data_IF_662633495670
#
_entry.id   IF_662633495670
#
_cell.length_a   1.000
_cell.length_b   1.000
_cell.length_c   1.000
_cell.angle_alpha   90.00
_cell.angle_beta   90.00
_cell.angle_gamma   90.00
#
_symmetry.space_group_name_H-M   'P 1'
#
loop_
_entity.id
_entity.type
_entity.pdbx_description
1 polymer ?
#
# COMPACT_ATOMS: atom_id res chain seq x y z
N UNK A 1 23.41 -14.97 -35.10
CA UNK A 1 22.97 -13.58 -33.39
C UNK A 1 21.08 -14.32 -33.36
N UNK A 2 21.53 -14.17 -31.84
CA UNK A 2 20.15 -14.80 -30.65
C UNK A 2 19.83 -13.97 -30.79
N UNK A 3 18.47 -13.33 -30.69
CA UNK A 3 17.68 -12.60 -30.44
C UNK A 3 17.80 -12.29 -28.71
N UNK A 4 17.82 -11.47 -28.35
CA UNK A 4 17.79 -11.02 -26.76
C UNK A 4 16.28 -11.70 -26.26
N UNK A 5 16.02 -12.60 -25.30
CA UNK A 5 14.96 -12.72 -24.72
C UNK A 5 13.84 -11.48 -23.96
N UNK A 6 13.09 -10.96 -24.34
CA UNK A 6 12.12 -10.05 -24.62
C UNK A 6 11.10 -10.72 -22.94
N UNK A 7 10.94 -9.34 -22.04
CA UNK A 7 10.01 -10.15 -21.28
C UNK A 7 8.18 -9.86 -21.83
N UNK A 8 7.44 -10.23 -21.21
CA UNK A 8 6.02 -10.25 -21.73
C UNK A 8 5.14 -8.89 -21.60
N UNK A 9 5.94 -8.06 -21.37
CA UNK A 9 5.40 -7.00 -20.90
C UNK A 9 6.28 -5.99 -22.34
N UNK A 10 7.32 -6.11 -22.63
CA UNK A 10 8.19 -5.66 -23.81
C UNK A 10 6.97 -6.29 -25.03
N UNK A 11 6.92 -7.58 -24.85
CA UNK A 11 6.25 -8.42 -26.32
C UNK A 11 4.61 -7.84 -26.56
N UNK A 12 3.80 -7.34 -25.71
CA UNK A 12 2.75 -7.04 -25.29
C UNK A 12 2.59 -5.37 -25.98
N UNK A 13 4.15 -4.99 -25.96
CA UNK A 13 4.16 -3.12 -26.54
C UNK A 13 3.81 -2.35 -25.18
N UNK A 14 3.65 -3.10 -23.94
CA UNK A 14 3.52 -2.21 -22.64
C UNK A 14 5.12 -1.16 -22.33
N UNK A 15 4.42 0.03 -22.00
CA UNK A 15 5.19 0.54 -21.37
C UNK A 15 6.02 -0.05 -20.58
N UNK A 16 7.58 0.38 -20.40
CA UNK A 16 8.23 0.01 -19.58
C UNK A 16 8.85 1.46 -18.37
N UNK A 17 8.37 2.13 -18.55
CA UNK A 17 8.82 3.05 -17.65
C UNK A 17 7.69 3.36 -16.52
N UNK A 18 8.11 3.44 -15.20
CA UNK A 18 6.92 4.05 -14.25
C UNK A 18 5.93 5.24 -14.84
N UNK A 19 4.84 5.00 -14.58
CA UNK A 19 3.53 5.64 -14.75
C UNK A 19 4.81 7.39 -14.27
N UNK A 20 4.19 8.96 -15.03
CA UNK A 20 4.60 9.73 -13.62
C UNK A 20 3.69 10.06 -12.83
N UNK A 21 4.15 10.56 -11.97
CA UNK A 21 3.57 11.10 -10.39
C UNK A 21 2.01 11.73 -10.25
N UNK A 22 1.85 12.73 -11.91
CA UNK A 22 0.63 13.02 -11.75
C UNK A 22 -0.54 12.62 -12.17
N UNK A 23 0.08 11.39 -12.95
CA UNK A 23 -1.17 10.23 -12.97
C UNK A 23 -1.41 9.01 -12.16
N UNK A 24 -0.79 9.52 -10.88
CA UNK A 24 -0.65 8.32 -10.20
C UNK A 24 -1.25 8.50 -8.67
N UNK A 25 -1.70 7.50 -8.02
CA UNK A 25 -2.13 7.53 -6.36
C UNK A 25 -1.26 6.92 -5.94
N UNK A 26 -1.09 7.02 -4.68
CA UNK A 26 -0.01 6.20 -3.63
C UNK A 26 -1.23 5.69 -2.73
N UNK A 27 -1.04 4.31 -2.50
CA UNK A 27 -1.64 3.32 -2.19
C UNK A 27 -0.91 2.70 -1.15
N UNK A 28 -0.71 3.23 0.26
CA UNK A 28 0.10 2.11 1.11
C UNK A 28 -0.86 1.04 1.91
N UNK A 29 -0.25 -0.41 1.86
CA UNK A 29 -0.99 -1.74 2.56
C UNK A 29 -0.71 -1.98 3.68
N UNK A 30 -1.26 -2.31 4.53
CA UNK A 30 -0.74 -2.21 5.83
C UNK A 30 0.09 -1.97 6.53
N UNK A 31 1.01 -0.56 6.36
CA UNK A 31 2.08 -0.65 7.46
C UNK A 31 1.42 0.33 8.96
N UNK A 32 1.62 -1.41 9.57
CA UNK A 32 0.97 -1.53 10.84
C UNK A 32 1.88 -2.07 11.61
N UNK A 33 1.84 -1.26 13.04
CA UNK A 33 2.19 -1.30 14.23
C UNK A 33 2.62 -2.79 14.71
N UNK A 34 1.65 -4.04 14.27
CA UNK A 34 1.51 -4.77 14.84
C UNK A 34 2.71 -5.72 14.11
N UNK A 35 3.00 -5.41 12.79
CA UNK A 35 4.45 -5.86 11.80
C UNK A 35 5.67 -5.32 12.39
N UNK A 36 5.92 -3.89 13.45
CA UNK A 36 7.09 -3.66 13.89
C UNK A 36 7.02 -3.98 15.13
N UNK A 37 6.20 -3.92 15.96
CA UNK A 37 6.23 -3.61 17.56
C UNK A 37 5.24 -4.84 17.76
N UNK A 38 4.33 -5.30 17.27
CA UNK A 38 3.60 -6.07 17.69
C UNK A 38 3.56 -7.75 17.53
N UNK A 39 2.26 -8.58 17.75
CA UNK A 39 2.54 -10.05 17.52
C UNK A 39 2.96 -10.57 16.47
N UNK A 40 3.33 -9.85 15.01
CA UNK A 40 3.47 -10.16 13.71
C UNK A 40 5.01 -9.60 13.40
N UNK A 41 5.53 -9.49 14.29
CA UNK A 41 6.87 -8.47 13.91
C UNK A 41 7.97 -9.02 12.50
N UNK A 42 8.17 -8.22 11.76
CA UNK A 42 8.49 -8.88 10.14
C UNK A 42 10.58 -8.53 10.25
N UNK A 43 11.06 -9.18 9.90
CA UNK A 43 13.00 -9.17 9.75
C UNK A 43 12.36 -8.19 8.52
N UNK A 44 13.47 -7.18 9.13
CA UNK A 44 13.81 -5.64 8.64
C UNK A 44 12.71 -4.81 8.21
N UNK A 45 12.15 -4.97 9.28
CA UNK A 45 10.77 -4.14 8.90
C UNK A 45 10.73 -2.31 9.19
N UNK A 46 11.96 -1.89 10.07
CA UNK A 46 12.21 -0.96 10.12
C UNK A 46 13.09 -0.20 8.79
N UNK A 47 13.82 -1.19 7.97
CA UNK A 47 14.34 -0.59 6.88
C UNK A 47 13.31 -0.48 5.85
N UNK A 48 12.32 -1.25 5.63
CA UNK A 48 11.32 -1.00 5.06
C UNK A 48 10.52 -0.25 5.18
N UNK A 49 9.90 0.20 6.32
CA UNK A 49 9.36 0.96 6.53
C UNK A 49 9.92 2.55 6.68
N UNK A 50 11.56 3.39 6.42
CA UNK A 50 11.70 3.88 6.15
C UNK A 50 11.45 3.98 4.88
N UNK A 51 11.69 3.30 3.65
CA UNK A 51 11.44 3.48 2.63
C UNK A 51 9.99 3.74 1.99
N UNK A 52 8.80 3.23 2.93
CA UNK A 52 7.63 3.61 2.77
C UNK A 52 7.73 5.05 2.89
N UNK A 53 8.38 5.27 3.89
CA UNK A 53 8.20 7.20 4.55
C UNK A 53 8.96 7.78 3.46
N UNK A 54 9.98 7.70 3.38
CA UNK A 54 10.65 8.36 2.06
C UNK A 54 9.59 8.44 0.71
N UNK A 55 8.94 7.62 0.37
CA UNK A 55 7.96 7.35 -1.17
C UNK A 55 7.08 8.35 -0.40
N UNK A 56 6.18 8.26 0.70
CA UNK A 56 4.78 8.93 1.27
C UNK A 56 5.41 10.26 1.33
N UNK A 57 6.48 10.83 1.75
CA UNK A 57 7.14 12.40 1.94
C UNK A 57 7.00 12.39 0.17
N UNK A 58 7.77 11.93 -0.84
CA UNK A 58 7.38 12.24 -1.81
C UNK A 58 6.12 12.75 -2.80
N UNK A 59 5.23 11.68 -2.34
CA UNK A 59 3.99 11.75 -2.75
C UNK A 59 3.08 12.94 -1.90
N UNK A 60 3.30 13.18 -0.91
CA UNK A 60 2.95 14.66 -0.36
C UNK A 60 3.40 15.75 -1.04
N UNK A 61 5.08 15.80 -1.16
CA UNK A 61 5.68 17.31 -1.94
C UNK A 61 5.15 17.29 -3.28
N UNK A 62 4.65 16.13 -4.03
CA UNK A 62 3.90 16.31 -5.49
C UNK A 62 2.53 16.00 -5.61
N UNK A 63 1.81 16.23 -4.33
CA UNK A 63 0.13 16.50 -4.32
C UNK A 63 0.01 14.75 -5.14
N UNK A 64 0.37 13.84 -4.70
CA UNK A 64 0.11 12.38 -5.06
C UNK A 64 -1.07 12.40 -4.18
N UNK A 65 -2.29 11.85 -4.70
CA UNK A 65 -3.49 11.01 -3.50
C UNK A 65 -3.02 10.20 -2.73
N UNK A 66 -3.09 9.81 -1.40
CA UNK A 66 -2.71 8.60 -0.79
C UNK A 66 -4.04 8.21 -0.10
N UNK A 67 -3.94 7.16 -0.45
CA UNK A 67 -4.86 5.54 0.61
C UNK A 67 -3.59 5.25 1.57
N UNK A 68 -4.20 5.18 2.82
CA UNK A 68 -3.83 4.25 3.72
C UNK A 68 -4.56 2.95 4.19
N UNK A 69 -4.35 2.06 3.27
CA UNK A 69 -5.24 1.01 3.40
C UNK A 69 -4.86 0.15 4.64
N UNK A 70 -5.39 -0.46 6.61
CA UNK A 70 -5.41 -0.97 7.43
C UNK A 70 -5.76 -2.02 7.53
N UNK A 71 -5.38 -3.56 7.68
CA UNK A 71 -6.29 -4.64 8.06
C UNK A 71 -6.84 -4.42 9.17
N UNK A 72 -8.00 -4.86 9.39
CA UNK A 72 -8.86 -4.92 11.05
C UNK A 72 -9.03 -6.37 10.80
N UNK A 73 -8.49 -6.58 12.28
CA UNK A 73 -8.80 -8.10 12.66
C UNK A 73 -10.21 -8.42 13.23
N UNK A 74 -10.23 -9.27 13.94
CA UNK A 74 -11.65 -9.55 15.33
C UNK A 74 -11.51 -8.19 16.25
N UNK A 75 -12.51 -7.23 16.51
CA UNK A 75 -12.41 -6.76 17.75
C UNK A 75 -12.01 -7.41 19.19
N UNK A 76 -10.83 -7.28 20.07
CA UNK A 76 -10.58 -7.89 20.98
C UNK A 76 -9.40 -9.22 20.56
N UNK A 77 -9.02 -9.44 19.32
CA UNK A 77 -9.06 -10.58 19.12
C UNK A 77 -6.93 -10.04 18.97
N UNK A 78 -6.25 -11.02 19.05
CA UNK A 78 -5.04 -11.16 19.10
C UNK A 78 -3.97 -10.46 18.41
N UNK A 79 -4.35 -10.22 17.14
CA UNK A 79 -3.96 -9.70 16.47
C UNK A 79 -4.77 -8.37 15.24
N UNK A 80 -4.33 -7.00 15.01
CA UNK A 80 -4.54 -6.31 13.96
C UNK A 80 -6.00 -5.57 14.91
N UNK A 81 -6.17 -5.53 16.64
CA UNK A 81 -7.02 -5.56 17.06
C UNK A 81 -7.55 -3.84 16.60
N UNK A 82 -8.65 -3.31 16.32
CA UNK A 82 -8.87 -2.24 15.77
C UNK A 82 -9.25 -1.17 17.05
N UNK A 83 -9.42 -1.97 18.31
CA UNK A 83 -10.01 -1.65 19.55
C UNK A 83 -8.70 -1.15 20.26
N UNK A 84 -7.17 -1.80 20.02
CA UNK A 84 -6.02 -1.66 20.55
C UNK A 84 -5.26 -0.95 19.44
N UNK A 85 -3.72 -0.35 19.82
CA UNK A 85 -2.94 0.74 19.85
C UNK A 85 -1.87 -0.35 18.12
N UNK A 86 -1.78 -1.64 18.02
CA UNK A 86 -1.56 -2.48 17.22
C UNK A 86 -1.91 -2.20 15.91
N UNK A 87 -3.14 -2.02 15.43
CA UNK A 87 -3.77 -2.29 14.55
C UNK A 87 -3.24 -0.30 13.54
N UNK A 88 -3.19 0.66 14.54
CA UNK A 88 -2.43 1.98 13.85
C UNK A 88 -1.64 1.12 13.30
N UNK A 89 -1.66 2.61 11.57
CA UNK A 89 -0.18 2.83 11.39
C UNK A 89 0.99 2.88 12.05
N UNK A 90 2.29 2.79 11.56
CA UNK A 90 3.51 3.04 11.75
C UNK A 90 3.56 4.76 12.31
N UNK A 91 3.98 5.26 12.98
CA UNK A 91 4.33 6.83 13.59
C UNK A 91 4.77 7.67 12.17
N UNK A 92 6.09 6.71 11.57
CA UNK A 92 6.47 7.38 10.16
C UNK A 92 6.18 7.68 8.96
N UNK A 93 4.61 7.01 9.21
CA UNK A 93 3.73 6.75 7.82
C UNK A 93 2.80 7.08 8.08
N UNK A 94 2.25 8.07 9.21
CA UNK A 94 0.92 8.52 9.66
C UNK A 94 -0.01 8.90 8.82
N UNK A 95 -0.73 8.46 8.43
CA UNK A 95 -1.90 9.79 7.91
C UNK A 95 -1.92 11.07 8.08
N UNK A 96 -1.48 11.86 7.29
CA UNK A 96 -2.33 13.44 7.88
C UNK A 96 -3.81 13.87 7.41
N UNK A 97 -4.28 15.19 7.84
CA UNK A 97 -5.28 15.39 7.39
C UNK A 97 -5.60 15.57 5.95
N UNK A 98 -6.45 15.43 5.32
CA UNK A 98 -7.09 15.28 3.98
C UNK A 98 -6.55 13.73 3.35
N UNK A 99 -5.58 12.95 3.47
CA UNK A 99 -5.85 11.75 3.53
C UNK A 99 -6.26 10.97 3.62
N UNK A 100 -6.63 9.40 2.64
CA UNK A 100 -7.58 8.52 3.03
C UNK A 100 -7.33 7.36 3.78
N UNK A 101 -8.25 6.75 4.74
CA UNK A 101 -8.13 6.15 5.30
C UNK A 101 -9.12 4.81 5.10
N UNK A 102 -8.69 3.62 4.63
CA UNK A 102 -9.47 2.49 4.05
C UNK A 102 -9.22 1.15 4.89
N UNK A 103 -10.21 0.89 6.11
CA UNK A 103 -10.44 -0.09 6.68
C UNK A 103 -10.55 -1.32 5.37
N UNK A 104 -9.97 -2.60 6.02
CA UNK A 104 -10.44 -3.57 5.35
C UNK A 104 -10.43 -4.91 6.39
N UNK A 105 -10.84 -6.18 6.11
CA UNK A 105 -10.87 -7.17 6.62
C UNK A 105 -10.49 -8.38 5.84
N UNK A 106 -10.07 -8.85 4.71
CA UNK A 106 -9.32 -9.31 3.86
C UNK A 106 -8.33 -8.88 3.43
N UNK A 107 -7.61 -10.29 2.71
CA UNK A 107 -6.03 -9.78 2.22
C UNK A 107 -6.09 -8.50 1.36
N UNK A 108 -7.48 -8.82 -0.15
CA UNK A 108 -6.90 -8.49 -1.07
C UNK A 108 -7.81 -6.29 -0.57
N UNK A 109 -7.40 -5.59 -0.83
CA UNK A 109 -7.78 -4.08 -0.40
C UNK A 109 -9.02 -3.47 -0.92
N UNK A 110 -9.78 -4.56 -1.98
CA UNK A 110 -10.61 -3.74 -2.99
C UNK A 110 -11.74 -4.99 -2.46
N UNK A 111 -11.24 -5.62 -1.81
CA UNK A 111 -12.89 -6.89 -1.94
C UNK A 111 -13.22 -6.14 -0.38
N UNK A 112 -14.52 -5.76 -0.78
CA UNK A 112 -15.67 -5.35 -0.07
C UNK A 112 -15.07 -4.44 1.03
N UNK A 113 -14.85 -3.07 0.21
CA UNK A 113 -14.11 -2.21 0.31
C UNK A 113 -14.36 -1.06 -0.20
N UNK A 114 -14.20 0.31 0.14
CA UNK A 114 -14.55 1.36 -0.95
C UNK A 114 -13.60 2.01 -1.86
N UNK A 115 -12.27 1.21 -1.85
CA UNK A 115 -10.71 1.49 -1.99
C UNK A 115 -10.88 2.19 -3.32
N UNK A 116 -11.85 0.75 -4.37
CA UNK A 116 -11.92 1.48 -5.89
C UNK A 116 -12.60 2.85 -6.29
N UNK A 117 -13.65 2.71 -5.58
CA UNK A 117 -14.75 4.16 -6.02
C UNK A 117 -13.93 5.40 -5.11
N UNK A 118 -13.19 5.75 -4.34
CA UNK A 118 -12.39 6.59 -3.86
C UNK A 118 -11.19 7.05 -4.59
N UNK A 119 -10.51 6.05 -5.28
CA UNK A 119 -8.91 5.78 -6.25
C UNK A 119 -9.88 6.58 -7.16
N UNK A 120 -11.06 5.76 -7.93
CA UNK A 120 -11.79 6.57 -9.28
C UNK A 120 -11.79 8.11 -8.80
N UNK A 121 -12.79 8.67 -8.02
CA UNK A 121 -12.56 9.87 -8.08
C UNK A 121 -11.63 10.74 -7.66
N UNK A 122 -10.37 10.47 -7.76
CA UNK A 122 -9.51 11.06 -7.76
C UNK A 122 -8.41 11.31 -9.31
N UNK A 123 -9.47 10.51 -10.25
CA UNK A 123 -9.42 10.91 -11.26
C UNK A 123 -7.89 10.19 -12.10
N UNK A 124 -6.69 9.59 -11.03
CA UNK A 124 -5.93 8.93 -11.50
C UNK A 124 -6.08 7.98 -11.84
N UNK A 125 -5.24 7.51 -13.06
CA UNK A 125 -5.10 5.86 -14.03
C UNK A 125 -4.23 4.78 -13.51
N UNK A 126 -3.59 5.43 -12.64
CA UNK A 126 -2.53 4.71 -12.33
C UNK A 126 -1.88 4.38 -10.82
N UNK A 127 -1.61 3.08 -10.34
CA UNK A 127 -1.36 3.01 -8.56
C UNK A 127 0.06 2.75 -8.27
N UNK A 128 0.37 3.25 -7.32
CA UNK A 128 1.95 3.07 -6.75
C UNK A 128 1.40 2.43 -5.56
N UNK A 129 1.86 1.33 -5.28
CA UNK A 129 2.00 0.29 -4.34
C UNK A 129 2.85 0.27 -3.12
N UNK A 130 2.95 -0.16 -2.49
CA UNK A 130 3.46 -0.42 -1.24
C UNK A 130 3.33 -0.98 0.15
N UNK A 131 4.13 -1.44 0.86
CA UNK A 131 3.36 -2.22 2.13
C UNK A 131 3.32 -3.45 2.35
N UNK A 132 3.06 -4.54 3.15
CA UNK A 132 3.18 -5.76 3.98
C UNK A 132 1.75 -6.41 3.94
N UNK A 133 1.77 -7.63 3.81
CA UNK A 133 3.18 -8.69 3.36
C UNK A 133 3.15 -8.51 1.78
N UNK A 134 4.58 -8.81 1.00
CA UNK A 134 4.68 -8.43 -0.33
C UNK A 134 3.90 -9.81 -0.90
N UNK A 135 3.82 -10.42 -0.22
CA UNK A 135 3.18 -12.19 -0.35
C UNK A 135 1.81 -12.49 -0.54
N UNK A 136 1.15 -11.63 0.25
CA UNK A 136 0.15 -11.75 1.29
C UNK A 136 -1.32 -10.90 0.53
N UNK A 137 -0.74 -9.45 1.15
CA UNK A 137 -2.14 -8.46 1.11
C UNK A 137 -1.54 -7.10 -0.22
N UNK A 138 -0.11 -7.58 -0.37
CA UNK A 138 0.12 -6.60 -1.30
C UNK A 138 -0.31 -7.84 -2.42
N UNK A 139 0.59 -8.57 -2.92
CA UNK A 139 0.09 -9.52 -4.49
C UNK A 139 -1.38 -10.12 -4.25
N UNK A 140 -2.30 -9.92 -3.05
CA UNK A 140 -3.56 -10.09 -3.60
C UNK A 140 -4.27 -8.53 -3.93
N UNK A 141 -3.83 -7.79 -3.83
CA UNK A 141 -3.87 -6.45 -3.95
C UNK A 141 -3.82 -6.02 -5.41
N UNK A 142 -2.89 -6.33 -5.43
CA UNK A 142 -2.10 -5.95 -7.68
C UNK A 142 -2.69 -6.80 -8.18
N UNK A 143 -3.38 -7.86 -7.94
CA UNK A 143 -4.02 -8.92 -9.22
C UNK A 143 -5.24 -8.80 -9.39
#
# INVERSE_FOLDING_TARGET
MMAEPKSLLQMAGAPLTPAPLDKAALVLIDIQREYSEGGLKLPGVGAAVDEAAKLLTLARAKGVPVFHVVHHGRPGGALFNPEGPMAEPVSAVAPKPGETVVPKGLPNAFAKTELDALIKKTGRGELIVAGFMTHLCVSASVR
#
